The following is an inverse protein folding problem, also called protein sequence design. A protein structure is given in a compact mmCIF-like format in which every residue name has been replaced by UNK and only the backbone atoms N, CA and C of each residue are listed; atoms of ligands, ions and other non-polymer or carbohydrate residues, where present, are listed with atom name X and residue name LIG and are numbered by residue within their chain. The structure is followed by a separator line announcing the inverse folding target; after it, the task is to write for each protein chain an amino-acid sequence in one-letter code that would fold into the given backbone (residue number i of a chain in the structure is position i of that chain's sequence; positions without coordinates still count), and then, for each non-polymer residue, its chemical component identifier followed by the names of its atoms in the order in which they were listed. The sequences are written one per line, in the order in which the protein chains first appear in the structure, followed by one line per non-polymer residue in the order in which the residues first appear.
data_IF_249041590036
#
_entry.id   IF_249041590036
#
_cell.length_a   1.000
_cell.length_b   1.000
_cell.length_c   1.000
_cell.angle_alpha   90.00
_cell.angle_beta   90.00
_cell.angle_gamma   90.00
#
_symmetry.space_group_name_H-M   'P 1'
#
loop_
_entity.id
_entity.type
_entity.pdbx_description
1 polymer ?
#
# COMPACT_ATOMS: atom_id res chain seq x y z
N UNK A 1 22.62 -0.74 2.45
CA UNK A 1 21.16 0.50 2.04
C UNK A 1 19.90 -0.67 2.74
N UNK A 2 19.37 -0.37 3.95
CA UNK A 2 18.03 -1.17 4.51
C UNK A 2 17.17 -1.21 3.38
N UNK A 3 16.22 -2.11 3.00
CA UNK A 3 15.53 -1.89 2.17
C UNK A 3 13.91 -2.08 2.89
N UNK A 4 13.43 -1.59 2.20
CA UNK A 4 11.55 -0.80 2.92
C UNK A 4 10.48 -1.59 1.82
N UNK A 5 9.74 -1.47 2.13
CA UNK A 5 8.42 -1.52 1.46
C UNK A 5 8.24 -0.38 0.28
N UNK A 6 8.93 0.51 0.34
CA UNK A 6 8.62 0.99 -1.30
C UNK A 6 9.28 0.42 -2.54
N UNK A 7 10.38 -0.67 -2.15
CA UNK A 7 10.62 -1.18 -3.02
C UNK A 7 9.94 -2.30 -3.84
N UNK A 8 9.85 -2.11 -5.21
CA UNK A 8 8.80 -3.30 -5.73
C UNK A 8 9.30 -4.77 -5.77
N UNK A 9 10.76 -4.74 -5.76
CA UNK A 9 11.11 -6.13 -5.45
C UNK A 9 11.20 -6.86 -4.27
N UNK A 10 10.86 -6.07 -3.41
CA UNK A 10 10.25 -6.72 -1.76
C UNK A 10 9.03 -7.56 -2.09
N UNK A 11 8.17 -7.62 -2.37
CA UNK A 11 7.12 -8.28 -2.72
C UNK A 11 7.05 -9.17 -3.95
N UNK A 12 6.12 -9.76 -3.16
CA UNK A 12 5.71 -11.49 -4.28
C UNK A 12 4.22 -11.02 -4.98
N UNK A 13 5.12 -9.84 -5.71
CA UNK A 13 3.69 -9.23 -6.86
C UNK A 13 3.32 -10.49 -7.94
N UNK A 14 3.67 -11.28 -8.43
CA UNK A 14 3.56 -12.17 -9.47
C UNK A 14 2.34 -13.01 -8.62
N UNK A 15 2.39 -13.07 -7.20
CA UNK A 15 1.31 -14.03 -6.41
C UNK A 15 0.18 -13.43 -6.30
N UNK A 16 0.48 -11.82 -6.28
CA UNK A 16 -0.31 -10.90 -5.92
C UNK A 16 -1.59 -11.20 -6.82
N UNK A 17 -1.26 -10.71 -7.73
CA UNK A 17 -1.57 -10.65 -9.21
C UNK A 17 -2.68 -11.80 -9.86
N UNK A 18 -1.95 -13.03 -9.18
CA UNK A 18 -2.45 -14.17 -9.49
C UNK A 18 -3.95 -14.71 -8.74
N UNK A 19 -3.65 -14.18 -7.37
CA UNK A 19 -4.55 -14.22 -6.58
C UNK A 19 -5.69 -12.90 -6.57
N UNK A 20 -5.55 -11.93 -7.30
CA UNK A 20 -6.61 -10.73 -7.92
C UNK A 20 -7.39 -11.13 -9.54
N UNK A 21 -6.28 -12.01 -9.92
CA UNK A 21 -7.11 -12.57 -11.21
C UNK A 21 -7.92 -13.75 -11.02
N UNK A 22 -8.09 -14.78 -10.06
CA UNK A 22 -8.75 -15.82 -9.85
C UNK A 22 -10.01 -15.41 -9.68
N UNK A 23 -9.73 -14.29 -8.16
CA UNK A 23 -10.74 -13.69 -7.37
C UNK A 23 -11.86 -12.74 -8.58
N UNK A 24 -11.38 -12.23 -9.42
CA UNK A 24 -12.14 -11.03 -10.38
C UNK A 24 -12.45 -12.69 -11.15
N UNK A 25 -12.17 -13.58 -11.94
CA UNK A 25 -12.66 -15.28 -12.36
C UNK A 25 -13.58 -15.46 -11.88
N UNK A 26 -13.88 -15.20 -10.55
CA UNK A 26 -14.80 -15.90 -9.77
C UNK A 26 -14.21 -17.50 -9.02
N UNK A 27 -13.55 -17.54 -8.95
CA UNK A 27 -12.44 -18.70 -8.41
C UNK A 27 -11.81 -18.45 -7.06
N UNK A 28 -12.50 -18.84 -5.72
CA UNK A 28 -12.06 -18.77 -4.40
C UNK A 28 -10.36 -19.12 -4.20
N UNK A 29 -10.13 -18.30 -3.51
CA UNK A 29 -8.39 -18.45 -3.17
C UNK A 29 -7.87 -18.85 -1.49
N UNK A 30 -6.39 -19.55 -1.48
CA UNK A 30 -5.94 -19.80 -0.58
C UNK A 30 -4.82 -18.81 -0.24
N UNK A 31 -5.20 -17.91 0.83
CA UNK A 31 -3.87 -17.07 1.14
C UNK A 31 -2.76 -17.50 1.68
N UNK A 32 -1.31 -17.05 1.17
CA UNK A 32 -0.01 -17.69 1.38
C UNK A 32 -0.63 -17.07 3.09
N UNK A 33 0.02 -18.53 4.03
CA UNK A 33 0.00 -18.06 5.37
C UNK A 33 1.98 -18.07 5.73
N UNK A 34 2.01 -16.98 7.16
CA UNK A 34 2.59 -16.93 7.62
C UNK A 34 3.01 -16.86 9.41
N UNK A 35 4.37 -17.07 10.04
CA UNK A 35 4.10 -17.35 11.36
C UNK A 35 3.20 -16.39 11.74
N UNK A 36 2.63 -14.83 11.27
CA UNK A 36 2.18 -14.11 12.20
C UNK A 36 0.66 -14.10 11.72
N UNK A 37 0.14 -14.47 10.65
CA UNK A 37 -1.28 -14.75 10.09
C UNK A 37 -1.80 -16.05 8.90
N UNK A 38 -2.52 -16.37 9.93
CA UNK A 38 -2.74 -17.99 9.14
C UNK A 38 -3.45 -18.43 7.97
N UNK A 39 -3.08 -18.86 7.25
CA UNK A 39 -3.57 -18.90 5.28
C UNK A 39 -5.66 -18.86 5.87
N UNK A 40 -5.63 -18.09 5.09
CA UNK A 40 -7.77 -18.16 4.83
C UNK A 40 -7.65 -17.98 3.47
N UNK A 41 -9.07 -18.82 3.38
CA UNK A 41 -9.87 -18.62 2.09
C UNK A 41 -10.54 -17.57 1.90
N UNK A 42 -10.23 -16.98 0.57
CA UNK A 42 -10.95 -15.92 -0.01
C UNK A 42 -11.97 -16.19 -0.93
N UNK A 43 -13.19 -16.04 -1.07
CA UNK A 43 -14.23 -16.24 -1.79
C UNK A 43 -14.63 -15.36 -2.16
N UNK A 44 -14.80 -15.43 -3.92
CA UNK A 44 -14.95 -14.74 -4.69
C UNK A 44 -16.36 -14.45 -5.18
N UNK A 45 -17.14 -14.37 -4.45
CA UNK A 45 -18.89 -14.45 -4.31
C UNK A 45 -19.05 -12.97 -4.16
N UNK A 46 -18.04 -12.06 -3.76
CA UNK A 46 -18.43 -10.95 -3.27
C UNK A 46 -17.88 -9.80 -4.39
N UNK A 47 -19.62 -9.04 -4.54
CA UNK A 47 -19.19 -7.80 -5.91
C UNK A 47 -17.80 -7.16 -5.99
N UNK A 48 -17.51 -6.63 -5.05
CA UNK A 48 -16.62 -5.32 -4.63
C UNK A 48 -15.08 -6.32 -3.58
N UNK A 49 -13.72 -6.68 -4.52
CA UNK A 49 -12.84 -6.92 -4.36
C UNK A 49 -11.76 -5.40 -3.83
N UNK A 50 -11.44 -5.45 -2.42
CA UNK A 50 -10.07 -4.32 -2.64
C UNK A 50 -9.04 -4.86 -1.55
N UNK A 51 -8.41 -4.25 -2.53
CA UNK A 51 -7.05 -4.47 -2.45
C UNK A 51 -6.34 -3.34 -1.90
N UNK A 52 -5.59 -3.57 -0.86
CA UNK A 52 -4.56 -2.49 0.21
C UNK A 52 -3.32 -2.98 0.37
N UNK A 53 -2.61 -2.21 0.25
CA UNK A 53 -1.00 -2.33 0.53
C UNK A 53 -0.42 -1.49 -0.04
N UNK A 54 1.19 -1.41 0.24
CA UNK A 54 1.89 -0.87 -1.01
C UNK A 54 1.79 -1.85 -2.78
N UNK A 55 1.84 -3.18 -1.80
CA UNK A 55 2.13 -4.10 -3.55
C UNK A 55 1.18 -3.87 -4.30
N UNK A 56 0.08 -3.07 -3.76
CA UNK A 56 -0.67 -3.19 -4.76
C UNK A 56 -0.72 -1.60 -5.38
N UNK A 57 0.04 -0.88 -4.97
CA UNK A 57 0.77 0.20 -6.25
C UNK A 57 1.60 -0.55 -7.47
N UNK A 58 2.33 -1.44 -6.79
CA UNK A 58 3.24 -2.07 -7.78
C UNK A 58 2.83 -3.04 -9.39
N UNK A 59 1.14 -3.24 -8.98
CA UNK A 59 0.63 -3.64 -9.79
C UNK A 59 -0.10 -3.57 -11.24
N UNK A 60 0.07 -3.89 -12.65
CA UNK A 60 -0.84 -2.75 -13.40
C UNK A 60 -1.96 -2.47 -13.37
N UNK A 61 -2.16 -1.47 -13.77
CA UNK A 61 -3.07 -0.59 -13.32
C UNK A 61 -4.45 -1.16 -13.76
N UNK A 62 -5.10 -1.90 -15.07
CA UNK A 62 -5.37 -2.67 -15.54
C UNK A 62 -6.50 -3.64 -14.73
N UNK A 63 -6.11 -3.94 -13.61
CA UNK A 63 -6.54 -4.84 -12.84
C UNK A 63 -7.33 -4.20 -11.83
N UNK A 64 -7.24 -2.90 -12.11
CA UNK A 64 -8.24 -2.24 -10.78
C UNK A 64 -9.38 -1.54 -11.75
N UNK A 65 -10.65 -1.36 -11.06
CA UNK A 65 -11.16 -0.44 -12.15
C UNK A 65 -11.02 0.81 -11.42
N UNK A 66 -10.58 1.42 -10.13
CA UNK A 66 -10.46 2.32 -9.37
C UNK A 66 -8.80 2.01 -8.25
N UNK A 67 -8.58 3.07 -8.77
CA UNK A 67 -7.12 3.09 -7.42
C UNK A 67 -7.29 4.50 -6.66
N UNK A 68 -7.07 4.07 -5.61
CA UNK A 68 -6.94 5.18 -4.63
C UNK A 68 -5.48 5.40 -3.56
N UNK A 69 -5.20 6.50 -3.93
CA UNK A 69 -3.87 6.38 -3.24
C UNK A 69 -3.38 7.99 -1.65
N UNK A 70 -3.09 7.35 -1.03
CA UNK A 70 -3.49 7.99 0.70
C UNK A 70 -1.66 8.60 0.44
N UNK A 71 -1.31 9.97 0.62
CA UNK A 71 -0.10 9.75 1.25
C UNK A 71 0.44 11.09 2.31
N UNK A 72 1.21 11.03 2.94
CA UNK A 72 1.55 12.73 3.35
C UNK A 72 2.34 12.89 3.46
N UNK A 73 2.89 14.24 4.06
CA UNK A 73 4.42 14.41 3.93
C UNK A 73 5.48 13.99 4.79
N UNK A 74 6.57 14.13 5.00
CA UNK A 74 7.14 13.23 5.94
C UNK A 74 7.82 13.82 7.37
N UNK A 75 7.26 14.90 7.89
CA UNK A 75 6.93 14.71 9.59
C UNK A 75 5.56 14.28 9.66
N UNK A 76 4.27 14.37 9.41
CA UNK A 76 3.68 13.28 9.29
C UNK A 76 4.11 11.99 9.72
N UNK A 77 4.43 11.55 8.65
CA UNK A 77 4.96 10.54 8.40
C UNK A 77 5.74 9.73 9.82
N UNK A 78 6.69 10.55 9.98
CA UNK A 78 7.32 9.94 10.95
C UNK A 78 6.76 9.80 12.41
N UNK A 79 6.10 10.89 12.62
CA UNK A 79 5.15 11.11 13.85
C UNK A 79 4.41 10.19 13.89
N UNK A 80 3.36 9.39 13.13
CA UNK A 80 2.83 8.28 13.03
C UNK A 80 3.32 6.85 13.58
N UNK A 81 4.52 6.90 12.44
CA UNK A 81 5.33 6.02 12.45
C UNK A 81 5.57 6.05 13.43
N UNK A 82 6.49 7.00 14.63
CA UNK A 82 7.07 7.05 15.98
C UNK A 82 5.57 6.29 16.79
N UNK A 83 4.60 6.71 16.81
CA UNK A 83 3.32 6.50 17.13
C UNK A 83 3.03 5.07 17.55
N UNK A 84 3.24 4.47 15.74
CA UNK A 84 2.29 3.29 15.60
C UNK A 84 3.67 2.25 16.26
N UNK A 85 4.99 2.54 15.77
CA UNK A 85 5.75 1.10 15.87
C UNK A 85 6.56 1.09 17.22
N UNK A 86 6.83 2.48 17.80
CA UNK A 86 7.38 2.16 19.10
C UNK A 86 6.00 1.90 20.18
N UNK A 87 5.03 2.54 20.49
CA UNK A 87 3.62 2.24 21.61
C UNK A 87 2.89 1.03 20.69
N UNK A 88 2.94 0.13 19.85
CA UNK A 88 2.29 -0.58 19.29
C UNK A 88 2.66 -2.16 19.25
N UNK A 89 3.85 -1.77 18.27
CA UNK A 89 5.04 -2.77 17.84
C UNK A 89 6.19 -2.98 18.95
N UNK A 90 6.86 -2.07 19.78
CA UNK A 90 7.57 -2.03 20.38
C UNK A 90 9.28 -1.96 19.54
N UNK A 91 8.90 -1.00 18.49
CA UNK A 91 10.52 -0.98 17.94
C UNK A 91 10.94 0.41 18.82
N UNK A 92 12.52 -0.03 18.75
CA UNK A 92 13.18 1.27 19.12
C UNK A 92 13.22 2.44 18.38
N UNK A 93 12.93 3.93 19.54
CA UNK A 93 12.71 5.09 18.31
C UNK A 93 13.73 5.89 17.64
N UNK A 94 15.05 5.51 17.81
CA UNK A 94 16.50 5.39 17.53
C UNK A 94 16.44 5.12 16.23
N UNK A 95 16.18 3.82 16.21
CA UNK A 95 16.44 3.40 14.69
C UNK A 95 14.95 3.87 14.13
N UNK A 96 14.06 4.45 14.34
CA UNK A 96 12.79 4.38 13.29
C UNK A 96 13.53 6.00 12.63
N UNK A 97 14.07 6.72 13.99
CA UNK A 97 14.79 7.70 13.32
C UNK A 97 15.73 8.00 12.40
N UNK A 98 16.68 6.88 12.43
CA UNK A 98 17.89 6.90 11.84
C UNK A 98 17.37 6.12 10.09
N UNK A 99 16.06 5.51 10.56
CA UNK A 99 15.83 4.63 8.88
C UNK A 99 15.33 5.44 8.39
N UNK A 100 14.32 6.63 8.52
CA UNK A 100 13.26 7.45 8.20
C UNK A 100 13.99 8.12 6.47
N UNK A 101 15.02 8.85 7.10
CA UNK A 101 15.94 9.46 5.51
C UNK A 101 15.71 8.45 4.41
N UNK A 102 15.99 7.17 4.90
CA UNK A 102 16.54 6.11 3.92
C UNK A 102 15.38 5.65 3.24
N UNK A 103 14.00 5.32 4.17
CA UNK A 103 13.03 5.22 3.55
C UNK A 103 12.19 6.25 2.89
N UNK A 104 12.32 7.49 3.26
CA UNK A 104 11.97 8.72 2.42
C UNK A 104 12.59 8.89 1.37
N UNK A 105 13.76 8.80 1.34
CA UNK A 105 14.60 8.22 -0.54
C UNK A 105 13.90 7.30 -1.25
N UNK A 106 13.55 6.06 -0.63
CA UNK A 106 13.25 5.26 -1.51
C UNK A 106 11.72 5.24 -1.64
N UNK A 107 10.85 6.05 -1.20
CA UNK A 107 9.69 6.60 -1.66
C UNK A 107 9.65 7.52 -2.38
N UNK A 108 10.47 8.65 -2.55
CA UNK A 108 10.18 9.21 -3.70
C UNK A 108 11.24 8.85 -4.54
N UNK A 109 12.22 7.89 -5.06
CA UNK A 109 12.50 7.32 -6.06
C UNK A 109 12.02 6.22 -6.72
N UNK A 110 11.51 4.65 -5.66
CA UNK A 110 10.73 3.47 -6.32
C UNK A 110 9.06 4.11 -6.38
N UNK A 111 8.54 4.68 -5.47
CA UNK A 111 6.78 4.81 -4.64
C UNK A 111 6.30 5.75 -5.50
N UNK A 112 6.39 6.94 -5.33
CA UNK A 112 5.96 8.40 -5.92
C UNK A 112 5.44 8.25 -7.14
N UNK A 113 6.17 7.30 -7.94
CA UNK A 113 5.55 7.40 -9.55
C UNK A 113 4.30 6.69 -9.60
N UNK A 114 4.27 5.83 -9.32
CA UNK A 114 2.70 4.59 -9.00
C UNK A 114 1.98 5.69 -8.15
N UNK A 115 2.17 6.50 -7.32
CA UNK A 115 1.32 6.96 -6.64
C UNK A 115 0.48 8.24 -7.53
N UNK A 116 1.56 8.67 -8.10
CA UNK A 116 1.04 9.67 -9.37
C UNK A 116 0.24 8.98 -10.31
N UNK A 117 0.03 7.91 -11.09
CA UNK A 117 -0.69 7.14 -11.52
C UNK A 117 -2.14 6.63 -11.04
N UNK A 118 -2.36 7.35 -9.28
CA UNK A 118 -3.47 6.69 -9.36
C UNK A 118 -4.67 7.49 -9.36
N UNK A 119 -6.05 7.16 -9.25
CA UNK A 119 -7.32 7.93 -9.86
C UNK A 119 -7.68 8.54 -9.17
N UNK A 120 -7.49 8.24 -7.59
CA UNK A 120 -7.48 9.30 -6.55
C UNK A 120 -6.14 9.50 -6.08
N UNK A 121 -5.84 10.72 -5.62
CA UNK A 121 -4.71 11.13 -4.60
C UNK A 121 -5.34 11.92 -3.44
N UNK A 122 -5.36 11.22 -2.34
CA UNK A 122 -5.70 12.10 -0.86
C UNK A 122 -4.61 12.27 -0.28
N UNK A 123 -4.19 13.04 0.23
CA UNK A 123 -3.39 14.09 1.18
C UNK A 123 -3.93 13.45 2.52
N UNK A 124 -3.28 13.09 3.72
CA UNK A 124 -3.30 12.81 4.89
C UNK A 124 -2.61 13.55 5.85
N UNK A 125 -1.84 14.79 5.61
CA UNK A 125 -0.74 15.57 5.98
C UNK A 125 -1.34 16.40 7.77
N UNK A 126 -1.28 15.64 8.48
CA UNK A 126 -2.17 16.18 10.03
C UNK A 126 -2.99 15.29 10.50
N UNK A 127 -3.91 16.20 10.79
CA UNK A 127 -5.18 15.90 10.96
C UNK A 127 -6.15 16.10 9.91
N UNK A 128 -5.93 16.36 8.98
CA UNK A 128 -6.87 16.93 7.66
C UNK A 128 -6.90 15.56 6.52
N UNK A 129 -8.45 15.71 5.94
CA UNK A 129 -8.11 14.83 4.19
C UNK A 129 -8.21 15.65 3.27
N UNK A 130 -7.28 15.36 2.29
CA UNK A 130 -7.67 16.84 1.01
C UNK A 130 -7.27 15.83 -0.26
N UNK A 131 -8.69 15.99 -1.29
CA UNK A 131 -8.63 15.25 -2.09
C UNK A 131 -7.87 16.16 -2.93
N UNK A 132 -6.07 15.62 -3.78
CA UNK A 132 -5.10 16.81 -4.58
C UNK A 132 -5.55 16.26 -5.99
N UNK A 133 -6.23 14.63 -6.13
CA UNK A 133 -6.21 14.48 -7.44
C UNK A 133 -7.65 13.97 -8.03
N UNK A 134 -8.22 14.14 -8.86
CA UNK A 134 -9.32 12.51 -9.39
C UNK A 134 -9.09 12.79 -11.01
N UNK A 135 -9.32 11.64 -11.41
CA UNK A 135 -9.17 11.53 -12.68
C UNK A 135 -10.68 11.77 -13.19
N UNK A 136 -10.55 12.45 -14.55
CA UNK A 136 -12.08 12.58 -15.09
C UNK A 136 -12.79 11.67 -15.55
N UNK A 137 -13.74 11.35 -15.63
CA UNK A 137 -14.31 10.28 -15.33
C UNK A 137 -15.27 9.19 -14.83
N UNK A 138 -14.57 9.42 -13.32
CA UNK A 138 -14.88 8.16 -12.45
C UNK A 138 -16.59 8.46 -12.32
N UNK A 139 -16.94 9.26 -12.02
CA UNK A 139 -18.65 9.21 -11.82
C UNK A 139 -19.49 9.42 -13.57
N UNK A 140 -20.00 8.83 -14.19
CA UNK A 140 -21.05 8.91 -15.32
C UNK A 140 -22.09 8.89 -14.22
#
# INVERSE_FOLDING_TARGET
QKVTACIPAVHELSSLERDICALQSGLDILTIGKAWSPSLRLSARKPILIVEGMSAAFLPKSLFDLSICFYTDEETELERRLDRDVAVRGRDMHWIRQTHTSRRQQYEHYYKLYQEEADILISQTGENFKIDKRSNGLWK
#
